data_IF_927472284550
#
_entry.id   IF_927472284550
#
_cell.length_a   1.000
_cell.length_b   1.000
_cell.length_c   1.000
_cell.angle_alpha   90.00
_cell.angle_beta   90.00
_cell.angle_gamma   90.00
#
_symmetry.space_group_name_H-M   'P 1'
#
loop_
_entity.id
_entity.type
_entity.pdbx_description
1 polymer ?
#
# COMPACT_ATOMS: atom_id res chain seq x y z
N UNK A 1 4.31 6.84 -16.49
CA UNK A 1 3.34 6.48 -15.24
C UNK A 1 2.12 7.88 -15.63
N UNK A 2 0.99 7.87 -15.66
CA UNK A 2 0.44 9.19 -15.98
C UNK A 2 0.41 9.34 -14.43
N UNK A 3 0.33 10.67 -14.10
CA UNK A 3 0.14 11.60 -12.59
C UNK A 3 -1.41 10.76 -12.33
N UNK A 4 -2.47 11.17 -12.92
CA UNK A 4 -3.65 10.75 -12.69
C UNK A 4 -3.73 8.98 -12.15
N UNK A 5 -3.06 8.18 -12.59
CA UNK A 5 -3.43 6.76 -12.52
C UNK A 5 -2.36 6.47 -10.94
N UNK A 6 -1.56 7.39 -10.88
CA UNK A 6 -0.50 6.81 -10.19
C UNK A 6 -1.47 7.50 -8.34
N UNK A 7 -2.39 8.55 -8.38
CA UNK A 7 -3.08 8.94 -7.06
C UNK A 7 -4.02 8.02 -7.14
N UNK A 8 -4.92 7.94 -8.21
CA UNK A 8 -5.58 6.94 -8.26
C UNK A 8 -5.58 6.02 -7.67
N UNK A 9 -4.01 4.97 -7.79
CA UNK A 9 -3.88 4.19 -7.09
C UNK A 9 -3.71 4.48 -5.37
N UNK A 10 -2.87 5.22 -5.45
CA UNK A 10 -2.68 5.57 -3.72
C UNK A 10 -3.93 6.10 -2.97
N UNK A 11 -4.78 6.63 -3.54
CA UNK A 11 -6.22 6.95 -2.66
C UNK A 11 -6.68 5.76 -2.93
N UNK A 12 -7.04 4.79 -3.52
CA UNK A 12 -7.82 3.28 -3.79
C UNK A 12 -6.84 2.13 -2.41
N UNK A 13 -5.68 2.24 -2.23
CA UNK A 13 -4.87 1.36 -1.18
C UNK A 13 -5.04 2.18 0.05
N UNK A 14 -4.89 3.45 0.27
CA UNK A 14 -5.18 4.06 1.86
C UNK A 14 -6.58 3.90 1.99
N UNK A 15 -7.50 3.44 0.95
CA UNK A 15 -8.91 3.77 1.60
C UNK A 15 -9.23 2.00 1.75
N UNK A 16 -8.70 1.59 1.20
CA UNK A 16 -9.13 -0.31 1.09
C UNK A 16 -7.88 -0.84 2.31
N UNK A 17 -6.96 -0.43 2.66
CA UNK A 17 -6.00 -0.52 3.69
C UNK A 17 -6.90 -0.25 5.24
N UNK A 18 -7.50 0.60 5.09
CA UNK A 18 -8.38 1.32 6.02
C UNK A 18 -9.63 0.86 6.40
N UNK A 19 -10.29 0.72 5.52
CA UNK A 19 -11.44 -1.02 5.55
C UNK A 19 -11.01 -2.44 6.29
N UNK A 20 -9.66 -2.17 6.11
CA UNK A 20 -8.90 -3.96 6.30
C UNK A 20 -8.86 -3.61 8.13
N UNK A 21 -7.93 -2.32 8.29
CA UNK A 21 -7.96 -2.43 9.68
C UNK A 21 -9.31 -2.10 10.79
N UNK A 22 -10.09 -1.92 10.22
CA UNK A 22 -12.04 -1.50 10.46
C UNK A 22 -12.02 -2.89 10.99
N UNK A 23 -11.73 -3.80 9.88
CA UNK A 23 -11.91 -5.13 10.26
C UNK A 23 -11.36 -5.81 10.94
N UNK A 24 -10.57 -5.61 10.98
CA UNK A 24 -9.30 -6.69 12.22
C UNK A 24 -9.90 -6.05 13.63
N UNK A 25 -10.00 -4.79 13.43
CA UNK A 25 -10.27 -3.64 15.03
C UNK A 25 -11.90 -4.65 15.33
N UNK A 26 -12.36 -4.66 14.67
CA UNK A 26 -13.66 -5.42 14.92
C UNK A 26 -13.82 -6.96 15.60
N UNK A 27 -12.97 -7.69 14.82
CA UNK A 27 -12.55 -9.12 14.72
C UNK A 27 -11.15 -8.71 16.73
N UNK A 28 -11.20 -7.81 17.41
CA UNK A 28 -10.32 -7.72 18.20
C UNK A 28 -8.77 -8.39 18.08
N UNK A 29 -8.19 -8.13 16.59
CA UNK A 29 -6.77 -8.23 16.56
C UNK A 29 -6.13 -7.07 16.27
N UNK A 30 -5.26 -6.56 17.32
CA UNK A 30 -4.07 -5.63 17.25
C UNK A 30 -3.27 -5.38 16.26
N UNK A 31 -2.79 -4.25 16.26
CA UNK A 31 -1.58 -3.57 15.65
C UNK A 31 -0.54 -4.33 15.87
N UNK A 32 -0.30 -5.31 16.77
CA UNK A 32 0.93 -6.22 17.09
C UNK A 32 1.13 -7.42 15.97
N UNK A 33 -0.28 -7.81 15.85
CA UNK A 33 -0.22 -9.42 14.47
C UNK A 33 -0.15 -8.76 13.52
N UNK A 34 -0.78 -7.53 12.62
CA UNK A 34 -0.51 -6.84 11.69
C UNK A 34 0.11 -5.74 11.09
N UNK A 35 0.65 -5.01 11.96
CA UNK A 35 1.39 -3.89 11.88
C UNK A 35 2.65 -3.96 10.80
N UNK A 36 3.07 -5.06 11.37
CA UNK A 36 4.58 -5.72 10.36
C UNK A 36 4.41 -5.63 8.76
N UNK A 37 3.43 -6.30 8.24
CA UNK A 37 2.93 -6.76 7.43
C UNK A 37 2.24 -5.32 6.73
N UNK A 38 1.65 -4.61 7.39
CA UNK A 38 1.65 -3.42 6.82
C UNK A 38 2.65 -2.18 6.61
N UNK A 39 3.65 -1.88 7.42
CA UNK A 39 4.45 -1.70 7.16
C UNK A 39 5.01 -2.04 6.18
N UNK A 40 5.34 -3.33 5.49
CA UNK A 40 6.02 -3.95 4.47
C UNK A 40 5.14 -3.15 3.17
N UNK A 41 4.18 -3.76 3.74
CA UNK A 41 3.64 -3.13 2.17
C UNK A 41 3.28 -1.83 2.30
N UNK A 42 3.48 -1.11 2.51
CA UNK A 42 3.53 0.60 2.67
C UNK A 42 5.65 0.81 1.84
N UNK A 43 6.15 -0.09 2.35
CA UNK A 43 7.52 -0.38 1.81
C UNK A 43 7.51 -0.56 0.64
N UNK A 44 6.74 -1.42 0.32
CA UNK A 44 6.59 -1.94 -1.21
C UNK A 44 6.34 -0.88 -2.07
N UNK A 45 4.82 -0.27 -1.74
CA UNK A 45 4.49 0.83 -2.48
C UNK A 45 5.59 2.10 -3.11
N UNK A 46 6.11 2.50 -1.42
CA UNK A 46 6.88 3.27 -1.53
C UNK A 46 8.16 3.17 -2.55
N UNK A 47 8.59 1.61 -2.62
CA UNK A 47 9.48 0.92 -3.53
C UNK A 47 9.45 1.53 -4.69
N UNK A 48 8.23 0.66 -4.89
CA UNK A 48 7.47 1.14 -6.65
C UNK A 48 7.22 2.70 -7.24
N UNK A 49 7.12 3.52 -6.18
CA UNK A 49 7.89 4.81 -6.68
C UNK A 49 9.24 5.54 -6.78
N UNK A 50 9.98 4.87 -5.68
CA UNK A 50 11.25 5.30 -6.02
C UNK A 50 12.47 4.84 -6.96
N UNK A 51 12.07 3.43 -6.74
CA UNK A 51 12.76 2.71 -7.79
C UNK A 51 12.52 3.16 -9.44
N UNK A 52 13.74 3.43 -10.28
CA UNK A 52 13.41 3.71 -11.88
C UNK A 52 13.01 2.47 -12.63
N UNK A 53 12.09 2.78 -12.95
CA UNK A 53 11.13 1.19 -13.84
C UNK A 53 12.29 1.68 -14.93
N UNK A 54 13.25 1.36 -15.31
CA UNK A 54 14.48 1.23 -16.35
C UNK A 54 14.45 0.05 -16.92
N UNK A 55 12.64 -0.01 -17.78
CA UNK A 55 12.67 -0.32 -19.16
C UNK A 55 12.93 0.09 -20.33
N UNK A 56 14.01 0.85 -20.88
CA UNK A 56 13.58 1.12 -21.99
C UNK A 56 14.77 -0.22 -22.53
N UNK A 57 14.17 -0.55 -23.34
CA UNK A 57 15.38 -1.54 -24.03
C UNK A 57 14.25 -3.31 -23.61
N UNK A 58 13.44 -3.59 -23.93
CA UNK A 58 13.25 -5.02 -24.03
C UNK A 58 11.84 -5.26 -25.54
#
# INVERSE_FOLDING_TARGET
MTTGKSISLLGFTLVFTYIIIQILSFYGIGSDAYGVYLAFYAFLILSMFVLPTSNAHL
#
